data_IF_831657266653
#
_entry.id   IF_831657266653
#
_cell.length_a   1.000
_cell.length_b   1.000
_cell.length_c   1.000
_cell.angle_alpha   90.00
_cell.angle_beta   90.00
_cell.angle_gamma   90.00
#
_symmetry.space_group_name_H-M   'P 1'
#
loop_
_entity.id
_entity.type
_entity.pdbx_description
1 polymer ?
#
# COMPACT_ATOMS: atom_id res chain seq x y z
N UNK A 1 -24.01 -34.56 2.81
CA UNK A 1 -23.77 -33.58 1.84
C UNK A 1 -22.91 -33.85 1.06
N UNK A 2 -22.30 -33.86 -0.05
CA UNK A 2 -20.29 -34.04 -0.76
C UNK A 2 -20.07 -32.72 -0.88
N UNK A 3 -19.00 -32.50 -0.54
CA UNK A 3 -18.56 -31.22 -0.67
C UNK A 3 -17.14 -31.36 -1.80
N UNK A 4 -17.26 -30.78 -2.66
CA UNK A 4 -16.10 -30.77 -4.05
C UNK A 4 -14.98 -29.95 -3.54
N UNK A 5 -13.82 -29.91 -3.46
CA UNK A 5 -12.50 -28.55 -3.56
C UNK A 5 -12.12 -28.39 -4.13
N UNK A 6 -12.09 -26.86 -4.44
CA UNK A 6 -11.71 -26.83 -5.60
C UNK A 6 -10.50 -24.93 -5.44
N UNK A 7 -9.54 -24.79 -6.03
CA UNK A 7 -9.08 -23.96 -6.06
C UNK A 7 -9.86 -22.45 -5.71
N UNK A 8 -9.61 -21.54 -4.59
CA UNK A 8 -10.69 -20.40 -4.82
C UNK A 8 -9.10 -18.84 -4.99
N UNK A 9 -9.82 -18.15 -5.52
CA UNK A 9 -8.91 -17.13 -5.88
C UNK A 9 -9.47 -16.34 -4.98
N UNK A 10 -8.52 -15.69 -3.67
CA UNK A 10 -8.67 -14.22 -2.66
C UNK A 10 -8.73 -13.20 -3.35
N UNK A 11 -9.83 -12.78 -2.94
CA UNK A 11 -10.24 -10.91 -3.74
C UNK A 11 -9.46 -10.07 -2.63
N UNK A 12 -8.60 -9.71 -2.77
CA UNK A 12 -7.45 -8.58 -1.93
C UNK A 12 -7.31 -7.19 -2.42
N UNK A 13 -8.42 -7.22 -3.41
CA UNK A 13 -8.45 -5.69 -4.10
C UNK A 13 -10.02 -5.55 -4.74
N UNK A 14 -10.20 -4.31 -4.41
CA UNK A 14 -12.07 -4.09 -4.20
C UNK A 14 -11.58 -2.40 -5.01
N UNK A 15 -12.65 -2.42 -5.94
CA UNK A 15 -12.51 -1.13 -6.59
C UNK A 15 -13.97 -0.58 -7.07
N UNK A 16 -14.28 0.68 -6.79
CA UNK A 16 -15.11 1.64 -7.08
C UNK A 16 -15.35 2.78 -7.52
N UNK A 17 -15.90 3.06 -8.41
CA UNK A 17 -16.23 4.95 -8.55
C UNK A 17 -16.62 5.58 -8.04
N UNK A 18 -16.13 6.61 -6.96
CA UNK A 18 -16.76 7.45 -6.42
C UNK A 18 -17.50 8.56 -6.99
N UNK A 19 -17.95 9.89 -6.37
CA UNK A 19 -18.56 11.37 -6.79
C UNK A 19 -17.02 11.80 -7.51
N UNK A 20 -17.37 12.81 -8.41
CA UNK A 20 -16.26 13.54 -9.07
C UNK A 20 -15.38 13.06 -9.64
N UNK A 21 -15.63 11.06 -10.60
CA UNK A 21 -14.83 10.60 -10.76
C UNK A 21 -14.01 10.21 -10.25
N UNK A 22 -13.93 10.08 -8.97
CA UNK A 22 -12.62 9.32 -8.41
C UNK A 22 -12.31 8.16 -8.09
N UNK A 23 -11.52 7.51 -8.71
CA UNK A 23 -11.51 5.80 -8.62
C UNK A 23 -11.19 6.31 -6.56
N UNK A 24 -11.44 4.79 -6.11
CA UNK A 24 -11.24 4.19 -5.09
C UNK A 24 -10.92 2.37 -5.02
N UNK A 25 -9.64 2.84 -4.39
CA UNK A 25 -9.17 1.02 -4.60
C UNK A 25 -8.81 0.67 -3.02
N UNK A 26 -9.45 0.01 -2.36
CA UNK A 26 -9.11 -1.12 -1.29
C UNK A 26 -8.31 -2.23 -1.63
N UNK A 27 -6.96 -2.44 -1.03
CA UNK A 27 -6.02 -3.25 -0.70
C UNK A 27 -6.11 -3.55 0.64
N UNK A 28 -6.26 -5.13 0.59
CA UNK A 28 -6.62 -5.77 2.37
C UNK A 28 -5.54 -6.26 2.48
N UNK A 29 -4.83 -6.75 1.35
CA UNK A 29 -3.24 -7.53 1.42
C UNK A 29 -2.22 -7.33 0.40
N UNK A 30 -0.82 -8.09 0.53
CA UNK A 30 -0.65 -7.59 -0.96
C UNK A 30 0.35 -9.05 -1.08
N UNK A 31 -0.49 -10.01 -1.40
CA UNK A 31 -0.24 -11.21 -1.81
C UNK A 31 -0.10 -11.54 -3.53
N UNK A 32 0.05 -12.70 -3.90
CA UNK A 32 0.78 -13.58 -5.31
C UNK A 32 -0.36 -12.27 -6.37
N UNK A 33 -1.73 -12.41 -6.10
CA UNK A 33 -2.41 -12.25 -6.57
C UNK A 33 -3.49 -10.85 -6.98
N UNK A 34 -2.62 -9.80 -5.92
CA UNK A 34 -2.89 -8.45 -5.76
C UNK A 34 -2.42 -7.72 -7.06
N UNK A 35 -1.03 -7.68 -6.99
CA UNK A 35 -0.67 -7.38 -8.19
C UNK A 35 -1.48 -6.89 -9.81
N UNK A 36 -1.97 -8.43 -9.94
CA UNK A 36 -3.22 -8.02 -11.10
C UNK A 36 -4.24 -8.09 -11.40
N UNK A 37 -5.08 -8.33 -10.07
CA UNK A 37 -6.36 -7.62 -9.12
C UNK A 37 -5.79 -5.77 -9.57
N UNK A 38 -4.69 -5.83 -8.98
CA UNK A 38 -4.85 -3.98 -8.57
C UNK A 38 -4.55 -3.27 -10.08
N UNK A 39 -3.95 -3.60 -11.18
CA UNK A 39 -3.72 -3.43 -12.63
C UNK A 39 -4.97 -3.13 -13.29
N UNK A 40 -6.03 -4.54 -12.65
CA UNK A 40 -6.78 -4.38 -13.32
C UNK A 40 -8.38 -3.43 -13.06
N UNK A 41 -7.95 -2.89 -11.82
CA UNK A 41 -8.87 -2.47 -11.31
C UNK A 41 -8.59 -0.65 -11.56
N UNK A 42 -7.57 -0.41 -11.65
CA UNK A 42 -6.52 1.08 -11.86
C UNK A 42 -7.22 1.27 -13.45
N UNK A 43 -6.89 0.03 -14.78
CA UNK A 43 -7.28 0.30 -16.04
C UNK A 43 -8.72 0.13 -15.87
N UNK A 44 -9.54 -0.64 -15.16
CA UNK A 44 -11.34 -0.37 -15.48
C UNK A 44 -11.61 0.78 -14.81
N UNK A 45 -10.72 1.23 -13.85
CA UNK A 45 -11.60 2.95 -12.94
C UNK A 45 -10.92 4.24 -14.30
N UNK A 46 -9.84 3.73 -15.25
CA UNK A 46 -9.60 4.93 -16.15
C UNK A 46 -10.04 5.16 -17.56
N UNK A 47 -10.32 3.42 -17.94
CA UNK A 47 -11.38 3.30 -19.02
C UNK A 47 -12.90 4.29 -18.43
N UNK A 48 -13.37 4.19 -17.41
CA UNK A 48 -14.42 5.09 -17.33
C UNK A 48 -14.27 6.52 -16.75
N UNK A 49 -13.10 6.85 -17.13
CA UNK A 49 -12.65 8.41 -17.04
C UNK A 49 -12.46 8.81 -15.11
N UNK A 50 -11.63 8.20 -14.98
CA UNK A 50 -11.23 8.53 -13.19
C UNK A 50 -10.33 9.61 -13.40
N UNK A 51 -10.21 10.89 -12.52
CA UNK A 51 -10.26 12.10 -12.56
C UNK A 51 -8.86 11.56 -11.26
N UNK A 52 -9.21 11.15 -10.56
CA UNK A 52 -8.18 11.10 -9.46
C UNK A 52 -8.42 9.56 -8.71
N UNK A 53 -7.22 9.32 -7.83
CA UNK A 53 -7.45 7.76 -6.79
C UNK A 53 -7.38 8.17 -5.96
N UNK A 54 -8.20 7.10 -4.79
CA UNK A 54 -7.96 7.46 -3.38
C UNK A 54 -7.48 5.67 -3.19
N UNK A 55 -6.30 5.12 -2.59
CA UNK A 55 -5.90 3.75 -2.68
C UNK A 55 -6.00 3.82 -1.07
N UNK A 56 -6.69 3.22 -0.11
CA UNK A 56 -7.17 2.56 1.16
C UNK A 56 -6.37 1.64 1.24
N UNK A 57 -5.32 1.44 2.33
CA UNK A 57 -4.15 0.60 3.39
C UNK A 57 -4.96 0.36 4.90
N UNK A 58 -5.88 1.01 4.96
CA UNK A 58 -6.50 0.54 6.04
C UNK A 58 -6.38 -0.90 6.75
N UNK A 59 -5.76 -1.09 7.88
CA UNK A 59 -6.33 -2.66 8.01
C UNK A 59 -5.10 -3.53 7.17
N UNK A 60 -4.61 -3.32 6.63
CA UNK A 60 -3.47 -4.08 5.76
C UNK A 60 -2.41 -3.95 6.33
N UNK A 61 -2.08 -5.20 6.74
CA UNK A 61 -0.99 -5.78 7.89
C UNK A 61 0.73 -5.61 6.54
N UNK A 62 0.56 -5.57 5.16
CA UNK A 62 1.54 -5.84 4.36
C UNK A 62 1.46 -7.21 3.45
N UNK A 63 2.65 -7.75 3.79
CA UNK A 63 2.66 -8.56 2.29
C UNK A 63 3.83 -8.76 1.74
N UNK A 64 3.60 -9.30 0.45
CA UNK A 64 5.02 -9.45 -0.01
C UNK A 64 5.58 -8.18 -0.79
N UNK A 65 6.78 -8.42 -0.79
CA UNK A 65 7.68 -6.94 -1.33
C UNK A 65 7.40 -7.21 -2.58
N UNK A 66 7.80 -8.10 -3.81
CA UNK A 66 7.75 -8.02 -5.10
C UNK A 66 6.07 -7.77 -5.36
N UNK A 67 5.12 -7.77 -5.06
CA UNK A 67 4.15 -7.34 -5.09
C UNK A 67 3.72 -5.78 -4.90
N UNK A 68 3.97 -5.40 -4.03
CA UNK A 68 3.97 -3.89 -3.31
C UNK A 68 4.98 -3.19 -4.66
N UNK A 69 6.46 -3.57 -4.78
CA UNK A 69 6.79 -2.79 -5.82
C UNK A 69 6.49 -2.92 -7.45
N UNK A 70 5.97 -4.00 -7.75
CA UNK A 70 5.19 -4.25 -8.65
C UNK A 70 4.36 -2.98 -8.90
N UNK A 71 3.58 -2.87 -8.33
CA UNK A 71 2.05 -2.32 -7.71
C UNK A 71 3.12 -0.76 -7.86
N UNK A 72 4.15 -0.06 -6.87
CA UNK A 72 4.17 1.39 -7.25
C UNK A 72 4.97 1.42 -8.77
N UNK A 73 5.81 0.64 -9.24
CA UNK A 73 6.19 0.85 -10.80
C UNK A 73 4.78 1.28 -11.49
N UNK A 74 3.96 0.87 -11.24
CA UNK A 74 2.94 0.95 -12.40
C UNK A 74 2.58 2.65 -11.82
N UNK A 75 3.09 3.25 -11.04
CA UNK A 75 2.43 4.57 -10.46
C UNK A 75 3.78 5.48 -10.38
N UNK A 76 4.70 5.25 -10.18
CA UNK A 76 5.86 6.19 -9.46
C UNK A 76 6.55 6.70 -11.04
N UNK A 77 7.39 7.74 -11.05
CA UNK A 77 8.23 7.88 -11.80
C UNK A 77 9.45 7.09 -11.79
N UNK A 78 10.62 6.96 -13.08
CA UNK A 78 11.60 6.33 -12.59
C UNK A 78 12.52 6.46 -11.37
N UNK A 79 12.41 6.15 -10.77
CA UNK A 79 13.74 6.01 -9.29
C UNK A 79 13.47 4.84 -8.40
N UNK A 80 14.07 4.95 -7.09
CA UNK A 80 14.08 4.14 -5.94
C UNK A 80 12.58 3.95 -5.48
N UNK A 81 12.17 2.94 -5.53
CA UNK A 81 11.33 2.29 -4.83
C UNK A 81 11.23 1.97 -3.02
N UNK A 82 12.34 1.72 -2.79
CA UNK A 82 12.65 1.07 -1.87
C UNK A 82 14.11 0.63 -1.60
N UNK A 83 15.10 0.57 -0.02
CA UNK A 83 15.75 0.10 -0.28
C UNK A 83 16.31 -0.85 0.80
N UNK A 84 16.82 -2.03 0.88
CA UNK A 84 16.79 -2.41 2.56
C UNK A 84 18.50 -2.88 2.57
N UNK A 85 19.02 -2.43 3.96
CA UNK A 85 19.87 -2.61 4.15
C UNK A 85 20.14 -3.40 5.68
N UNK A 86 21.07 -4.64 5.34
CA UNK A 86 21.67 -5.63 6.28
C UNK A 86 22.38 -4.68 7.11
N UNK A 87 23.06 -5.92 8.54
CA UNK A 87 23.58 -5.34 9.59
C UNK A 87 25.42 -5.48 9.02
N UNK A 88 25.21 -6.39 7.53
CA UNK A 88 27.21 -5.61 7.52
C UNK A 88 27.35 -3.99 6.47
N UNK A 89 26.20 -3.86 6.13
CA UNK A 89 26.04 -2.46 5.79
C UNK A 89 25.26 -2.87 4.11
N UNK A 90 25.09 -4.10 3.50
CA UNK A 90 25.14 -4.22 2.24
C UNK A 90 23.63 -3.44 1.92
N UNK A 91 23.73 -2.81 1.03
CA UNK A 91 22.16 -1.99 0.60
C UNK A 91 21.70 -2.51 -0.77
N UNK A 92 20.45 -2.73 -0.36
CA UNK A 92 19.92 -3.55 -2.20
C UNK A 92 18.87 -2.50 -2.05
N UNK A 93 18.68 -1.98 -3.73
CA UNK A 93 17.71 -1.52 -4.00
C UNK A 93 16.96 -1.84 -5.27
N UNK A 94 15.42 -1.24 -4.82
CA UNK A 94 14.09 -1.98 -6.12
C UNK A 94 14.04 -0.58 -6.39
N UNK A 95 13.89 -0.51 -7.88
CA UNK A 95 13.60 0.74 -8.57
C UNK A 95 12.46 0.95 -9.79
N UNK A 96 12.12 1.71 -9.84
CA UNK A 96 10.77 1.88 -10.65
C UNK A 96 11.66 2.45 -12.26
N UNK A 97 10.76 2.14 -12.96
CA UNK A 97 11.10 2.17 -14.24
C UNK A 97 10.35 3.77 -14.98
N UNK A 98 10.31 3.91 -16.23
CA UNK A 98 9.51 4.96 -17.21
C UNK A 98 8.49 4.31 -17.82
N UNK A 99 8.68 3.27 -17.71
CA UNK A 99 7.15 2.95 -18.80
C UNK A 99 5.78 3.12 -18.86
N UNK A 100 5.44 3.29 -17.13
CA UNK A 100 3.94 3.67 -16.39
C UNK A 100 4.27 4.93 -15.48
N UNK A 101 3.55 5.45 -15.56
CA UNK A 101 3.46 6.94 -14.80
C UNK A 101 2.14 7.37 -14.24
N UNK A 102 1.90 7.18 -12.68
CA UNK A 102 0.35 8.18 -12.55
C UNK A 102 0.62 9.23 -12.35
N UNK A 103 -0.13 10.13 -13.01
CA UNK A 103 -0.01 11.50 -13.20
C UNK A 103 -1.57 12.83 -12.37
N UNK A 104 -2.39 11.82 -12.54
CA UNK A 104 -3.70 12.57 -11.60
C UNK A 104 -3.18 12.16 -10.45
N UNK A 105 -4.12 13.34 -9.57
CA UNK A 105 -3.87 13.67 -8.45
C UNK A 105 -4.37 12.38 -8.00
N UNK A 106 -3.53 12.10 -6.11
CA UNK A 106 -3.71 10.83 -5.55
C UNK A 106 -3.86 11.07 -4.06
N UNK A 107 -4.59 10.37 -3.40
CA UNK A 107 -4.26 9.97 -1.95
C UNK A 107 -4.26 8.68 -1.09
N UNK A 108 -3.57 8.11 0.00
CA UNK A 108 -3.24 7.48 0.38
C UNK A 108 -3.87 7.02 1.52
N UNK A 109 -5.01 6.32 1.58
CA UNK A 109 -5.68 6.23 3.11
C UNK A 109 -4.73 5.08 4.36
N UNK A 110 -4.30 5.29 5.62
CA UNK A 110 -3.84 4.65 6.46
C UNK A 110 -4.14 4.54 7.57
N UNK A 111 -3.65 3.73 8.41
CA UNK A 111 -4.01 3.49 9.93
C UNK A 111 -2.97 2.86 10.65
N UNK A 112 -2.78 2.88 11.91
CA UNK A 112 -1.87 1.83 12.70
C UNK A 112 -2.13 0.57 12.40
N UNK A 113 -2.78 -0.04 11.79
CA UNK A 113 -2.61 -1.98 11.29
C UNK A 113 -1.80 -1.39 9.77
N UNK A 114 -1.71 -0.69 9.62
CA UNK A 114 -1.18 -0.76 8.06
C UNK A 114 0.14 -0.74 8.10
N UNK A 115 1.20 -1.66 7.61
CA UNK A 115 2.10 -2.29 8.09
C UNK A 115 3.17 -3.04 6.72
N UNK A 116 4.29 -2.79 7.41
CA UNK A 116 5.44 -3.37 6.18
C UNK A 116 5.40 -2.60 4.47
N UNK A 117 4.66 -3.61 3.87
CA UNK A 117 4.32 -3.67 2.31
C UNK A 117 3.48 -2.09 2.43
N UNK A 118 2.76 -2.22 3.16
CA UNK A 118 1.51 -0.73 2.94
C UNK A 118 2.77 0.23 3.56
N UNK A 119 3.17 0.05 4.15
CA UNK A 119 4.25 1.57 4.74
C UNK A 119 5.21 1.61 3.57
N UNK A 120 5.97 0.96 2.96
CA UNK A 120 6.50 0.71 1.67
C UNK A 120 5.92 1.75 0.72
N UNK A 121 4.56 1.51 0.40
CA UNK A 121 3.52 2.06 -0.37
C UNK A 121 3.36 3.33 0.10
N UNK A 122 2.94 3.68 1.40
CA UNK A 122 2.74 4.92 1.59
C UNK A 122 3.82 5.69 1.80
N UNK A 123 4.92 5.27 2.38
CA UNK A 123 6.44 6.06 1.96
C UNK A 123 6.56 6.43 0.68
N UNK A 124 6.72 5.86 -0.20
CA UNK A 124 6.97 6.06 -1.31
C UNK A 124 6.24 7.12 -2.37
N UNK A 125 4.84 6.79 -2.20
CA UNK A 125 4.00 7.94 -2.76
C UNK A 125 4.43 9.26 -2.09
N UNK A 126 4.24 9.46 -0.97
CA UNK A 126 4.52 10.66 0.23
C UNK A 126 6.17 11.19 -0.08
N UNK A 127 7.06 10.44 -0.62
CA UNK A 127 8.49 10.84 -0.70
C UNK A 127 8.52 10.98 -2.08
N UNK A 128 7.64 10.95 -3.02
CA UNK A 128 7.71 11.57 -4.20
C UNK A 128 6.54 12.43 -4.67
N UNK A 129 5.83 12.94 -3.41
CA UNK A 129 5.32 13.49 -3.61
C UNK A 129 3.95 13.42 -4.56
N UNK A 130 3.51 12.28 -4.68
CA UNK A 130 2.71 11.98 -5.70
C UNK A 130 1.13 12.05 -5.21
N UNK A 131 1.08 11.98 -3.53
CA UNK A 131 -0.35 11.87 -3.06
C UNK A 131 -0.17 12.45 -1.84
N UNK A 132 -1.18 12.37 -1.22
CA UNK A 132 -1.36 13.07 0.31
C UNK A 132 -1.44 11.52 1.19
N UNK A 133 -0.86 11.47 2.42
CA UNK A 133 -1.22 10.21 3.16
C UNK A 133 -2.01 10.93 4.14
N UNK A 134 -3.05 9.81 4.34
CA UNK A 134 -4.45 10.69 5.20
C UNK A 134 -5.05 9.29 5.96
N UNK A 135 -4.63 9.65 7.17
CA UNK A 135 -5.30 9.02 8.32
C UNK A 135 -4.22 9.06 9.90
N UNK A 136 -3.90 8.29 10.34
CA UNK A 136 -3.23 8.05 11.44
C UNK A 136 -1.76 7.11 11.51
N UNK A 137 -1.03 7.65 12.37
CA UNK A 137 0.51 6.79 12.08
C UNK A 137 0.50 5.50 11.84
N UNK A 138 1.28 5.25 10.96
CA UNK A 138 1.63 3.41 10.84
C UNK A 138 1.82 3.00 11.62
N UNK A 139 1.92 1.43 11.34
CA UNK A 139 2.22 0.40 12.53
C UNK A 139 4.17 0.56 12.60
N UNK A 140 4.83 0.70 11.77
CA UNK A 140 6.43 0.68 12.02
C UNK A 140 6.79 -0.94 12.11
N UNK A 141 6.41 -1.50 11.01
CA UNK A 141 7.46 -2.95 10.38
C UNK A 141 8.41 -2.11 9.53
N UNK A 142 9.43 -2.00 9.83
CA UNK A 142 10.68 -1.52 8.93
C UNK A 142 11.56 -2.43 8.95
N UNK A 143 10.94 -3.98 8.82
CA UNK A 143 12.16 -5.30 8.60
C UNK A 143 11.83 -6.05 7.44
N UNK A 144 12.84 -6.92 6.93
CA UNK A 144 12.56 -7.84 6.42
C UNK A 144 12.16 -8.96 7.14
N UNK A 145 11.88 -10.13 6.58
CA UNK A 145 12.42 -11.58 7.63
C UNK A 145 12.21 -12.46 6.62
N UNK A 146 13.07 -13.59 6.69
CA UNK A 146 13.45 -14.81 5.90
C UNK A 146 12.80 -15.89 6.85
N UNK A 147 12.64 -17.14 6.49
CA UNK A 147 12.38 -18.21 7.51
C UNK A 147 13.24 -18.87 6.61
N UNK A 148 13.59 -19.79 6.91
CA UNK A 148 14.51 -20.93 7.14
C UNK A 148 13.83 -22.67 7.60
N UNK A 149 13.69 -23.57 7.02
CA UNK A 149 13.76 -24.71 7.47
C UNK A 149 14.71 -25.12 7.55
N UNK A 150 14.63 -25.85 8.56
CA UNK A 150 15.31 -26.78 9.25
C UNK A 150 15.37 -28.43 8.66
N UNK A 151 14.30 -28.54 8.19
CA UNK A 151 14.60 -30.19 7.29
C UNK A 151 13.80 -31.06 8.03
N UNK A 152 13.54 -30.33 9.50
CA UNK A 152 12.50 -31.50 10.36
C UNK A 152 11.13 -31.33 10.67
N UNK A 153 10.55 -30.08 9.65
CA UNK A 153 9.27 -29.77 9.97
C UNK A 153 9.46 -28.66 10.98
N UNK A 154 10.60 -28.18 11.29
CA UNK A 154 10.68 -26.91 12.32
C UNK A 154 11.20 -25.56 11.40
N UNK A 155 10.85 -24.44 11.50
CA UNK A 155 11.79 -23.30 10.84
C UNK A 155 12.15 -22.50 11.99
N UNK A 156 12.93 -21.43 11.51
CA UNK A 156 13.60 -20.39 11.90
C UNK A 156 13.07 -19.13 11.25
N UNK A 157 12.94 -18.54 12.01
CA UNK A 157 12.50 -16.79 11.37
C UNK A 157 12.85 -15.60 11.94
N UNK A 158 14.08 -15.42 10.74
CA UNK A 158 15.14 -14.49 11.12
C UNK A 158 15.28 -12.82 10.69
N UNK A 159 15.29 -11.63 11.51
CA UNK A 159 14.92 -10.16 10.91
C UNK A 159 16.33 -10.36 9.93
N UNK A 160 16.73 -9.43 8.33
CA UNK A 160 17.21 -10.04 7.90
C UNK A 160 18.39 -8.47 7.65
N UNK A 161 17.51 -7.13 7.62
CA UNK A 161 17.43 -6.37 7.08
C UNK A 161 16.66 -5.26 7.18
N UNK A 162 17.05 -3.84 7.36
CA UNK A 162 15.67 -2.82 7.56
C UNK A 162 15.43 -2.17 6.18
N UNK A 163 13.92 -1.81 6.61
CA UNK A 163 13.56 -1.24 4.97
C UNK A 163 13.38 0.29 5.28
N UNK A 164 14.20 1.03 4.16
CA UNK A 164 14.59 2.48 3.68
C UNK A 164 13.37 3.38 2.95
N UNK A 165 12.39 4.07 2.96
CA UNK A 165 11.98 4.87 1.45
C UNK A 165 12.47 4.99 0.81
N UNK A 166 11.94 6.17 -0.26
CA UNK A 166 12.71 6.29 -1.41
C UNK A 166 13.91 7.61 -0.37
N UNK A 167 13.51 8.45 -0.25
CA UNK A 167 14.47 9.62 0.51
C UNK A 167 15.40 9.02 2.05
N UNK A 168 15.48 7.62 2.06
CA UNK A 168 16.28 6.95 3.04
C UNK A 168 15.41 7.31 4.54
N UNK A 169 14.25 7.39 4.67
CA UNK A 169 13.78 7.67 5.86
C UNK A 169 13.55 5.77 6.40
N UNK A 170 14.07 5.76 7.36
CA UNK A 170 13.95 4.57 8.28
C UNK A 170 12.16 4.64 8.99
N UNK A 171 11.85 3.16 8.38
CA UNK A 171 10.11 3.69 8.92
C UNK A 171 9.81 2.03 10.46
N UNK A 172 11.12 2.07 10.68
CA UNK A 172 11.38 0.24 11.73
C UNK A 172 11.08 1.30 12.97
N UNK A 173 10.04 1.04 13.65
CA UNK A 173 9.22 1.47 14.98
C UNK A 173 8.93 2.76 15.45
N UNK A 174 8.41 3.66 13.86
CA UNK A 174 8.02 5.13 13.97
C UNK A 174 7.42 5.06 12.81
N UNK A 175 6.97 4.09 11.65
CA UNK A 175 5.98 4.23 10.80
C UNK A 175 6.26 5.06 10.13
N UNK A 176 4.60 5.44 9.18
CA UNK A 176 4.80 6.74 8.06
C UNK A 176 3.47 7.72 8.88
N UNK A 177 4.14 9.21 9.33
CA UNK A 177 3.34 9.81 9.61
C UNK A 177 2.37 10.15 8.55
N UNK A 178 1.08 10.48 8.67
CA UNK A 178 0.50 10.95 7.48
C UNK A 178 0.56 12.33 7.38
N UNK A 179 0.36 13.34 6.17
CA UNK A 179 0.63 14.86 5.87
C UNK A 179 -0.71 15.30 6.09
N UNK A 180 -1.86 14.76 6.50
CA UNK A 180 -3.17 15.32 7.00
C UNK A 180 -3.72 13.59 8.02
N UNK A 181 -3.39 14.53 9.40
CA UNK A 181 -4.12 13.83 10.10
C UNK A 181 -4.79 13.67 10.67
N UNK A 182 -5.83 12.30 10.56
CA UNK A 182 -7.50 12.26 10.75
C UNK A 182 -7.86 10.90 11.62
N UNK A 183 -8.22 11.27 12.81
CA UNK A 183 -8.73 9.93 13.98
C UNK A 183 -9.88 9.61 12.83
N UNK A 184 -10.60 8.28 13.12
CA UNK A 184 -11.38 7.72 12.95
C UNK A 184 -12.11 7.89 13.56
N UNK A 185 -13.93 8.81 13.24
CA UNK A 185 -14.97 8.49 14.01
C UNK A 185 -15.60 8.33 13.30
N UNK A 186 -16.95 7.32 14.10
CA UNK A 186 -17.99 6.27 14.00
C UNK A 186 -19.07 7.95 14.09
N UNK A 187 -19.81 7.74 13.19
CA UNK A 187 -21.42 8.70 13.21
C UNK A 187 -22.06 7.62 13.57
N UNK A 188 -23.06 7.59 14.16
CA UNK A 188 -24.00 6.78 15.22
C UNK A 188 -25.04 7.01 14.32
N UNK A 189 -25.09 8.40 13.81
CA UNK A 189 -26.53 8.37 12.94
C UNK A 189 -26.44 8.19 11.63
N UNK A 190 -25.26 8.24 11.03
CA UNK A 190 -24.96 7.54 9.34
C UNK A 190 -23.99 6.38 9.63
N UNK A 191 -24.06 5.43 10.02
CA UNK A 191 -22.99 4.23 10.09
C UNK A 191 -22.14 4.35 8.33
N UNK A 192 -22.77 4.47 7.47
CA UNK A 192 -21.95 4.15 6.34
C UNK A 192 -20.79 5.79 5.58
N UNK A 193 -21.13 7.04 6.97
CA UNK A 193 -20.20 7.86 6.99
C UNK A 193 -18.54 7.23 7.42
N UNK A 194 -17.82 7.79 6.14
CA UNK A 194 -16.40 7.64 7.11
C UNK A 194 -15.26 8.65 6.53
N UNK A 195 -15.36 9.65 7.84
CA UNK A 195 -14.61 11.11 7.96
C UNK A 195 -12.80 10.99 7.20
N UNK A 196 -12.26 9.77 7.12
CA UNK A 196 -11.01 9.55 6.68
C UNK A 196 -11.23 9.37 5.42
N UNK A 197 -11.97 8.32 4.90
CA UNK A 197 -11.98 8.66 3.31
C UNK A 197 -12.79 9.70 2.40
N UNK A 198 -13.23 10.44 3.48
CA UNK A 198 -13.89 11.88 2.98
C UNK A 198 -13.01 13.06 3.18
N UNK A 199 -11.72 12.94 3.92
CA UNK A 199 -10.70 13.99 3.88
C UNK A 199 -9.53 13.41 3.12
N UNK A 200 -9.69 11.82 2.44
CA UNK A 200 -8.90 11.63 1.51
C UNK A 200 -9.29 12.40 -0.02
N UNK A 201 -10.57 11.70 -0.30
CA UNK A 201 -11.53 12.49 -1.31
C UNK A 201 -11.15 13.77 -2.01
N UNK A 202 -11.33 14.77 -0.27
CA UNK A 202 -10.67 16.23 -0.48
C UNK A 202 -9.48 16.43 -0.79
N UNK A 203 -8.64 15.64 -0.56
CA UNK A 203 -7.42 16.04 -1.31
C UNK A 203 -7.26 15.46 -2.54
N UNK A 204 -7.76 14.57 -3.30
CA UNK A 204 -8.10 14.72 -4.55
C UNK A 204 -8.42 15.65 -5.24
N UNK A 205 -9.65 16.57 -4.65
CA UNK A 205 -10.31 17.48 -5.26
C UNK A 205 -9.42 18.93 -4.97
N UNK A 206 -8.88 18.74 -4.16
CA UNK A 206 -8.07 20.06 -4.17
C UNK A 206 -6.78 20.46 -5.05
N UNK A 207 -6.16 19.00 -5.65
CA UNK A 207 -4.97 19.22 -6.44
C UNK A 207 -5.64 19.18 -8.17
#
# INVERSE_FOLDING_TARGET
>A
MTVTRRKIQVETVKSEMKDDQIGYIRVTEFDSVTYDQFKSALGSLEDQGMKGLVVDLRANPGGNLATVTQMLDLLLPKGTIVSTKDKSGHEEVISSDDEHQFTKPMSVVVDGNSASASEIFAGAIQDYGLGSIVGTTTYGKGIVQQIFDLGDGTCVKLTMAEYYTPNGRNIHKKGITPDVEVEYQRDENNPNADNQLDAALEQVRNK
#
